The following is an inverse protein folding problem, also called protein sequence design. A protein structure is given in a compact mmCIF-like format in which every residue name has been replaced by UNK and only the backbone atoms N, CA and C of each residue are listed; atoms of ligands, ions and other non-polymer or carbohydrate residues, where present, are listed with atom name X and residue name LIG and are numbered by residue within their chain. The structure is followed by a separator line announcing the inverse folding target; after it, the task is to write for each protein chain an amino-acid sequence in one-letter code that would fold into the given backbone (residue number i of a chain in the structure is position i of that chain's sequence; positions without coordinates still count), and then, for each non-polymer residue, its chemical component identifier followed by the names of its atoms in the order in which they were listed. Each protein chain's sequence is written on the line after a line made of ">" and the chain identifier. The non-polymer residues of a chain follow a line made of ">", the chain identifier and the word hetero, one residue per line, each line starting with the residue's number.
data_IF_012793947816
#
_entry.id   IF_012793947816
#
_cell.length_a   1.000
_cell.length_b   1.000
_cell.length_c   1.000
_cell.angle_alpha   90.00
_cell.angle_beta   90.00
_cell.angle_gamma   90.00
#
_symmetry.space_group_name_H-M   'P 1'
#
loop_
_entity.id
_entity.type
_entity.pdbx_description
1 polymer ?
#
# COMPACT_ATOMS: atom_id res chain seq x y z
N UNK A 1 -22.64 58.32 38.65
CA UNK A 1 -21.33 57.55 37.70
C UNK A 1 -21.76 56.13 37.84
N UNK A 2 -21.84 56.08 36.65
CA UNK A 2 -22.22 54.41 36.20
C UNK A 2 -20.69 53.50 36.19
N UNK A 3 -20.76 52.33 36.24
CA UNK A 3 -19.90 51.41 36.13
C UNK A 3 -19.88 51.32 35.01
N UNK A 4 -18.60 51.28 34.10
CA UNK A 4 -18.37 50.61 32.88
C UNK A 4 -17.83 48.85 33.31
N UNK A 5 -18.61 47.65 32.49
CA UNK A 5 -18.55 46.97 33.04
C UNK A 5 -17.54 46.48 31.68
N UNK A 6 -16.23 46.04 31.59
CA UNK A 6 -15.90 45.78 30.67
C UNK A 6 -16.19 44.39 30.22
N UNK A 7 -16.67 43.56 29.23
CA UNK A 7 -16.68 42.40 28.99
C UNK A 7 -15.69 41.52 27.81
N UNK A 8 -14.39 41.33 28.47
CA UNK A 8 -13.39 40.44 27.97
C UNK A 8 -13.72 39.34 27.17
N UNK A 9 -13.75 39.50 26.28
CA UNK A 9 -14.49 38.46 24.97
C UNK A 9 -13.28 37.68 24.70
N UNK A 10 -12.83 36.18 25.25
CA UNK A 10 -11.89 35.16 25.00
C UNK A 10 -12.36 35.00 23.63
N UNK A 11 -11.62 35.25 22.76
CA UNK A 11 -12.15 34.55 21.34
C UNK A 11 -10.73 33.27 21.29
N UNK A 12 -11.19 32.18 21.92
CA UNK A 12 -10.58 30.74 21.37
C UNK A 12 -10.39 30.59 19.98
N UNK A 13 -8.84 30.99 19.47
CA UNK A 13 -8.36 30.68 18.18
C UNK A 13 -8.40 29.32 18.32
N UNK A 14 -9.28 28.77 17.68
CA UNK A 14 -9.04 27.18 17.17
C UNK A 14 -7.98 27.23 16.33
N UNK A 15 -6.50 26.81 16.52
CA UNK A 15 -5.46 26.60 15.53
C UNK A 15 -5.71 24.72 15.59
N UNK A 16 -6.60 24.81 13.97
CA UNK A 16 -6.43 23.23 13.19
C UNK A 16 -5.44 23.11 13.28
N UNK A 17 -4.37 22.34 14.55
CA UNK A 17 -3.12 22.01 13.35
C UNK A 17 -3.36 21.09 12.34
N UNK A 18 -3.18 21.58 11.02
CA UNK A 18 -3.19 20.33 10.24
C UNK A 18 -2.12 19.25 10.24
N UNK A 19 -2.43 18.15 10.33
CA UNK A 19 -1.39 17.19 10.70
C UNK A 19 -1.12 16.72 9.29
N UNK A 20 0.51 17.45 8.92
CA UNK A 20 0.40 16.44 7.37
C UNK A 20 1.11 15.60 7.38
N UNK A 21 -0.06 14.25 7.18
CA UNK A 21 0.07 13.12 7.32
C UNK A 21 1.29 12.81 6.56
N UNK A 22 2.32 12.14 6.67
CA UNK A 22 3.20 11.54 5.98
C UNK A 22 2.60 10.88 4.62
N UNK A 23 3.29 11.23 3.44
CA UNK A 23 2.12 10.51 2.35
C UNK A 23 2.80 9.06 2.07
N UNK A 24 1.77 8.38 2.63
CA UNK A 24 1.62 6.81 2.16
C UNK A 24 1.82 6.15 0.72
N UNK A 25 2.67 5.39 0.71
CA UNK A 25 3.00 4.71 -0.72
C UNK A 25 3.57 3.30 -0.62
N UNK A 26 3.67 2.63 -2.07
CA UNK A 26 3.34 1.33 -2.13
C UNK A 26 4.60 1.10 -2.44
N UNK A 27 5.69 -0.14 -2.13
CA UNK A 27 6.90 -0.79 -2.54
C UNK A 27 6.43 -2.25 -2.24
N UNK A 28 7.18 -2.84 -2.82
CA UNK A 28 7.13 -4.27 -2.89
C UNK A 28 8.50 -4.85 -2.54
N UNK A 29 8.45 -6.04 -2.14
CA UNK A 29 9.46 -6.70 -1.30
C UNK A 29 10.42 -7.19 -2.44
N UNK A 30 11.85 -7.18 -2.13
CA UNK A 30 13.02 -7.00 -3.54
C UNK A 30 13.46 -8.60 -3.33
N UNK A 31 13.16 -9.43 -2.05
CA UNK A 31 13.64 -10.91 -1.94
C UNK A 31 12.90 -11.59 -2.11
N UNK A 32 12.96 -13.09 -2.00
CA UNK A 32 12.46 -14.09 -1.56
C UNK A 32 12.08 -14.20 -0.06
N UNK A 33 13.25 -13.75 0.53
CA UNK A 33 13.00 -13.64 1.79
C UNK A 33 13.34 -12.42 2.36
N UNK A 34 12.37 -12.11 3.08
CA UNK A 34 12.64 -10.24 3.97
C UNK A 34 12.19 -10.71 5.29
N UNK A 35 12.68 -10.06 5.99
CA UNK A 35 12.62 -9.69 7.58
C UNK A 35 11.92 -8.61 7.82
N UNK A 36 10.58 -8.88 8.54
CA UNK A 36 10.01 -7.70 9.28
C UNK A 36 10.10 -7.57 10.39
N UNK A 37 10.70 -6.39 10.67
CA UNK A 37 11.40 -5.94 12.31
C UNK A 37 10.37 -5.40 13.56
N UNK A 38 10.54 -5.68 15.07
CA UNK A 38 9.78 -4.82 15.90
C UNK A 38 10.24 -3.55 15.55
N UNK A 39 11.46 -3.08 15.70
CA UNK A 39 11.77 -1.53 15.43
C UNK A 39 12.60 -1.52 14.16
N UNK A 40 13.34 -0.09 14.08
CA UNK A 40 14.03 0.46 12.88
C UNK A 40 15.59 0.24 13.19
N UNK A 41 15.76 -0.91 13.41
CA UNK A 41 17.38 -1.38 13.17
C UNK A 41 17.41 -2.47 13.18
N UNK A 42 18.69 -3.73 13.19
CA UNK A 42 19.15 -4.74 13.12
C UNK A 42 18.85 -5.10 14.55
N UNK A 43 19.44 -4.65 15.68
CA UNK A 43 19.01 -4.92 16.99
C UNK A 43 17.69 -5.54 17.32
N UNK A 44 16.36 -5.40 16.66
CA UNK A 44 15.36 -5.47 17.14
C UNK A 44 15.21 -6.83 16.51
N UNK A 45 14.30 -7.91 17.24
CA UNK A 45 14.00 -9.24 16.80
C UNK A 45 12.92 -9.13 15.37
N UNK A 46 13.03 -10.04 14.56
CA UNK A 46 12.46 -10.23 13.57
C UNK A 46 10.80 -10.89 14.35
N UNK A 47 10.01 -10.15 13.76
CA UNK A 47 8.33 -10.57 14.04
C UNK A 47 8.65 -11.50 12.59
N UNK A 48 8.10 -11.23 11.65
CA UNK A 48 7.69 -12.11 10.54
C UNK A 48 8.99 -12.32 9.39
N UNK A 49 8.45 -13.61 8.91
CA UNK A 49 10.15 -13.81 7.68
C UNK A 49 9.49 -14.00 6.42
N UNK A 50 8.94 -12.83 5.65
CA UNK A 50 8.40 -13.12 4.45
C UNK A 50 8.78 -14.01 3.34
N UNK A 51 8.49 -14.57 2.64
CA UNK A 51 9.05 -15.80 1.57
C UNK A 51 8.35 -15.44 0.59
N UNK A 52 7.85 -14.35 0.12
CA UNK A 52 7.21 -13.89 -1.50
C UNK A 52 7.50 -12.87 -2.03
N UNK A 53 8.64 -13.00 -3.01
CA UNK A 53 9.44 -12.03 -3.65
C UNK A 53 8.01 -10.95 -4.18
N UNK A 54 7.72 -9.72 -4.36
CA UNK A 54 6.88 -8.85 -4.78
C UNK A 54 5.95 -8.30 -4.17
N UNK A 55 5.51 -9.13 -3.08
CA UNK A 55 5.02 -8.94 -1.91
C UNK A 55 4.41 -7.23 -1.91
N UNK A 56 3.42 -6.66 -2.09
CA UNK A 56 3.02 -4.75 -2.12
C UNK A 56 3.54 -4.78 -0.42
N UNK A 57 3.52 -3.70 -0.21
CA UNK A 57 3.35 -3.27 1.31
C UNK A 57 3.58 -1.85 1.28
N UNK A 58 2.63 -1.10 1.94
CA UNK A 58 2.32 -0.03 2.49
C UNK A 58 3.17 0.77 3.05
N UNK A 59 4.01 1.94 2.78
CA UNK A 59 5.01 2.17 3.60
C UNK A 59 4.09 3.88 4.33
N UNK A 60 4.02 3.84 5.63
CA UNK A 60 3.16 4.81 6.34
C UNK A 60 4.54 5.63 7.10
N UNK A 61 5.70 5.23 7.57
CA UNK A 61 6.80 5.94 7.84
C UNK A 61 8.15 5.59 7.69
N UNK A 62 8.67 6.67 7.85
CA UNK A 62 10.69 6.11 7.95
C UNK A 62 10.93 6.65 9.10
N UNK A 63 12.60 5.79 9.39
CA UNK A 63 13.44 5.93 10.51
C UNK A 63 14.88 5.67 10.03
N UNK A 64 15.48 6.57 9.69
CA UNK A 64 17.34 6.38 8.91
C UNK A 64 17.03 5.27 8.08
N UNK A 65 17.34 4.18 7.89
CA UNK A 65 17.44 3.29 6.54
C UNK A 65 16.49 2.22 6.85
N UNK A 66 15.00 2.45 7.39
CA UNK A 66 14.00 1.74 7.97
C UNK A 66 13.08 2.33 6.94
N UNK A 67 11.75 1.37 6.87
CA UNK A 67 10.32 1.91 6.96
C UNK A 67 9.67 0.94 6.95
N UNK A 68 8.39 1.86 8.44
CA UNK A 68 7.27 1.03 8.84
C UNK A 68 6.22 0.41 7.45
N UNK A 69 6.07 -0.14 7.58
CA UNK A 69 5.18 -1.10 6.45
C UNK A 69 4.16 -1.43 7.21
N UNK A 70 3.09 -1.86 6.48
CA UNK A 70 1.68 -2.53 6.56
C UNK A 70 1.63 -3.51 5.45
N UNK A 71 1.27 -4.47 5.55
CA UNK A 71 1.02 -5.39 4.82
C UNK A 71 -0.63 -5.62 4.36
N UNK A 72 -1.07 -6.43 3.51
CA UNK A 72 -2.47 -6.82 2.71
C UNK A 72 -3.18 -7.51 4.43
N UNK A 73 -2.36 -7.79 4.60
CA UNK A 73 -2.84 -8.80 6.38
C UNK A 73 -3.39 -7.60 7.41
N UNK A 74 -2.65 -6.44 7.43
CA UNK A 74 -2.65 -5.41 8.47
C UNK A 74 -1.40 -5.98 9.52
N UNK A 75 -0.38 -6.89 8.89
CA UNK A 75 0.84 -6.95 9.63
C UNK A 75 1.36 -5.44 9.52
N UNK A 76 2.38 -5.39 11.09
CA UNK A 76 2.89 -4.07 10.77
C UNK A 76 4.06 -4.55 11.49
N UNK A 77 5.42 -3.33 11.35
CA UNK A 77 6.67 -3.48 11.56
C UNK A 77 7.61 -2.87 10.22
N UNK A 78 9.31 -3.21 10.52
CA UNK A 78 9.93 -2.10 10.12
C UNK A 78 10.61 -3.43 8.87
N UNK A 79 11.18 -2.59 7.81
CA UNK A 79 11.77 -2.85 6.90
C UNK A 79 12.88 -2.45 6.47
N UNK A 80 13.86 -2.56 5.96
CA UNK A 80 15.39 -1.96 5.80
C UNK A 80 15.24 -1.74 4.32
N UNK A 81 15.68 -0.83 3.87
CA UNK A 81 15.71 -0.02 2.02
C UNK A 81 15.83 -1.19 1.36
N UNK A 82 16.90 -1.68 1.72
CA UNK A 82 17.90 -2.79 0.75
C UNK A 82 16.66 -3.94 0.54
N UNK A 83 15.67 -4.33 1.07
CA UNK A 83 15.03 -5.08 1.11
C UNK A 83 13.59 -4.99 0.18
N UNK A 84 13.83 -3.35 0.16
CA UNK A 84 12.45 -2.80 -1.01
C UNK A 84 12.82 -2.80 -2.09
N UNK A 85 11.57 -2.74 -3.01
CA UNK A 85 11.75 -2.40 -4.74
C UNK A 85 10.75 -1.63 -5.02
N UNK A 86 11.08 -0.52 -5.92
CA UNK A 86 10.30 0.30 -6.37
C UNK A 86 9.04 -0.78 -7.92
N UNK A 87 9.56 -2.17 -8.05
CA UNK A 87 8.54 -2.74 -8.83
C UNK A 87 7.12 -2.82 -8.64
N UNK A 88 6.18 -2.58 -9.41
CA UNK A 88 4.90 -2.59 -9.26
C UNK A 88 4.03 -3.96 -9.16
N UNK A 89 3.58 -4.56 -8.35
CA UNK A 89 2.88 -5.73 -8.29
C UNK A 89 1.86 -5.56 -7.16
N UNK A 90 0.67 -6.02 -7.21
CA UNK A 90 -0.45 -5.94 -6.00
C UNK A 90 -1.82 -7.34 -5.39
N UNK A 91 -2.26 -7.19 -4.48
CA UNK A 91 -2.95 -8.62 -4.41
C UNK A 91 -4.18 -8.52 -5.25
N UNK A 92 -4.95 -9.42 -5.38
CA UNK A 92 -6.35 -9.39 -5.61
C UNK A 92 -7.05 -10.12 -4.54
N UNK A 93 -8.32 -8.37 -3.87
CA UNK A 93 -8.93 -8.64 -3.27
C UNK A 93 -10.26 -9.23 -3.26
N UNK A 94 -10.65 -9.31 -4.57
CA UNK A 94 -11.96 -9.94 -4.91
C UNK A 94 -11.64 -11.48 -4.93
N UNK A 95 -12.89 -12.24 -4.83
CA UNK A 95 -13.07 -13.79 -5.25
C UNK A 95 -13.58 -13.68 -7.06
N UNK A 96 -12.71 -14.56 -7.48
CA UNK A 96 -13.10 -15.19 -8.79
C UNK A 96 -13.16 -13.71 -10.17
N UNK A 97 -11.90 -12.71 -9.58
CA UNK A 97 -11.29 -11.94 -10.86
C UNK A 97 -10.97 -12.25 -11.76
N UNK A 98 -12.46 -11.89 -12.81
CA UNK A 98 -11.72 -12.06 -14.48
C UNK A 98 -10.45 -11.04 -15.06
N UNK A 99 -9.64 -11.57 -15.63
CA UNK A 99 -8.54 -10.79 -16.44
C UNK A 99 -9.13 -10.78 -17.64
N UNK A 100 -9.47 -10.24 -18.73
CA UNK A 100 -9.55 -9.70 -19.78
C UNK A 100 -8.18 -9.41 -21.05
N UNK A 101 -8.78 -10.16 -22.21
CA UNK A 101 -7.28 -9.61 -22.87
C UNK A 101 -7.39 -7.74 -23.44
N UNK A 102 -8.50 -7.38 -23.15
CA UNK A 102 -8.60 -5.56 -23.49
C UNK A 102 -9.40 -5.25 -22.22
N UNK A 103 -8.84 -4.20 -22.10
CA UNK A 103 -9.29 -3.19 -20.88
C UNK A 103 -10.94 -2.86 -20.71
N UNK A 104 -11.47 -3.90 -21.13
CA UNK A 104 -13.14 -3.59 -20.98
C UNK A 104 -13.89 -4.77 -20.60
N UNK A 105 -14.97 -4.59 -19.83
CA UNK A 105 -15.95 -6.22 -19.66
C UNK A 105 -16.46 -6.90 -21.13
N UNK A 106 -16.51 -6.35 -22.12
CA UNK A 106 -16.97 -6.92 -23.14
C UNK A 106 -15.92 -7.53 -24.12
N UNK A 107 -14.56 -7.77 -23.75
CA UNK A 107 -13.33 -8.74 -23.97
C UNK A 107 -13.85 -9.86 -23.63
N UNK A 108 -12.89 -11.18 -24.44
CA UNK A 108 -12.99 -12.17 -24.26
C UNK A 108 -12.24 -12.78 -22.36
N UNK A 109 -12.58 -12.76 -21.20
CA UNK A 109 -12.14 -13.46 -20.34
C UNK A 109 -10.63 -14.56 -20.63
N UNK A 110 -9.43 -13.97 -19.59
CA UNK A 110 -8.12 -14.89 -20.06
C UNK A 110 -8.00 -16.03 -18.99
N UNK A 111 -8.51 -15.75 -18.19
CA UNK A 111 -8.19 -16.43 -16.72
C UNK A 111 -9.09 -15.68 -15.95
N UNK A 112 -9.24 -16.87 -14.26
CA UNK A 112 -9.51 -16.19 -13.48
C UNK A 112 -8.64 -16.11 -11.86
N UNK A 113 -8.85 -15.54 -11.45
CA UNK A 113 -7.89 -15.06 -10.12
C UNK A 113 -8.63 -15.09 -9.14
N UNK A 114 -8.20 -15.91 -7.93
CA UNK A 114 -8.90 -16.01 -6.79
C UNK A 114 -8.53 -14.77 -5.69
N UNK A 115 -8.53 -14.44 -4.78
CA UNK A 115 -8.79 -13.85 -4.06
C UNK A 115 -6.91 -14.15 -3.26
N UNK A 116 -6.10 -13.35 -3.16
CA UNK A 116 -5.04 -13.55 -2.13
C UNK A 116 -4.08 -13.70 -3.27
N UNK A 117 -4.22 -13.88 -4.89
CA UNK A 117 -3.45 -13.96 -5.66
C UNK A 117 -2.34 -12.65 -5.81
N UNK A 118 -1.26 -12.58 -5.71
CA UNK A 118 -0.34 -11.47 -6.28
C UNK A 118 0.30 -11.92 -8.08
N UNK A 119 -0.14 -10.37 -8.58
CA UNK A 119 -0.10 -9.83 -9.48
C UNK A 119 1.15 -9.28 -9.75
N UNK A 120 1.90 -9.00 -10.90
CA UNK A 120 2.54 -7.82 -11.22
C UNK A 120 1.99 -6.52 -12.40
N UNK A 121 2.28 -5.50 -11.96
CA UNK A 121 1.77 -4.54 -12.93
C UNK A 121 2.90 -3.82 -13.88
N UNK A 122 2.38 -4.38 -14.91
CA UNK A 122 2.61 -3.50 -16.12
C UNK A 122 2.88 -2.29 -16.50
N UNK A 123 1.11 -1.82 -16.19
CA UNK A 123 1.00 -0.11 -16.69
C UNK A 123 -0.50 -0.46 -16.23
N UNK A 124 -1.15 1.13 -15.91
CA UNK A 124 -2.75 1.42 -15.80
C UNK A 124 -2.77 2.46 -16.58
N UNK A 125 -3.84 2.33 -16.98
CA UNK A 125 -4.77 3.38 -17.59
C UNK A 125 -6.21 3.10 -17.31
N UNK A 126 -6.35 4.65 -17.06
CA UNK A 126 -8.07 4.77 -16.11
C UNK A 126 -7.98 3.70 -15.30
N UNK A 127 -9.00 3.18 -14.99
CA UNK A 127 -9.52 1.62 -13.80
C UNK A 127 -8.96 0.69 -14.34
N UNK A 128 -8.59 0.54 -15.08
CA UNK A 128 -7.25 -0.74 -15.80
C UNK A 128 -6.21 -0.82 -15.13
N UNK A 129 -5.48 -1.76 -14.97
CA UNK A 129 -4.28 -2.30 -15.24
C UNK A 129 -3.86 -3.63 -15.98
N UNK A 130 -2.54 -3.59 -16.82
CA UNK A 130 -2.36 -4.94 -17.38
C UNK A 130 -1.81 -5.35 -16.56
N UNK A 131 -1.59 -6.65 -16.51
CA UNK A 131 -1.35 -7.52 -15.12
C UNK A 131 -0.83 -8.45 -15.78
N UNK A 132 -0.26 -9.38 -15.09
CA UNK A 132 0.70 -10.57 -15.32
C UNK A 132 0.66 -11.30 -13.82
N UNK A 133 -0.22 -12.71 -13.97
CA UNK A 133 0.13 -13.96 -13.29
C UNK A 133 0.63 -15.26 -13.88
N UNK A 134 1.56 -15.53 -13.43
CA UNK A 134 1.89 -16.87 -13.99
C UNK A 134 2.38 -16.44 -15.29
N UNK A 135 1.71 -17.17 -15.96
CA UNK A 135 1.42 -17.50 -17.49
C UNK A 135 0.21 -16.91 -18.44
N UNK A 136 -0.32 -16.01 -17.58
CA UNK A 136 -1.77 -15.38 -18.07
C UNK A 136 -1.08 -13.93 -17.79
N UNK A 137 -1.43 -12.86 -18.27
CA UNK A 137 -1.80 -11.82 -19.17
C UNK A 137 -2.13 -11.08 -19.40
N UNK A 138 -3.23 -10.14 -19.11
CA UNK A 138 -4.92 -9.32 -19.20
C UNK A 138 -4.73 -8.22 -18.50
N UNK A 139 -5.95 -7.42 -18.51
CA UNK A 139 -6.27 -6.63 -17.97
C UNK A 139 -7.10 -7.22 -16.82
N UNK A 140 -6.94 -6.24 -15.72
CA UNK A 140 -7.91 -6.02 -14.62
C UNK A 140 -8.54 -5.23 -14.03
N UNK A 141 -9.65 -4.76 -13.50
CA UNK A 141 -10.19 -3.21 -12.87
C UNK A 141 -9.18 -3.09 -12.03
N UNK A 142 -8.62 -1.99 -11.60
CA UNK A 142 -8.30 -1.54 -10.39
C UNK A 142 -8.05 -1.37 -9.16
N UNK A 143 -9.64 -1.66 -8.89
CA UNK A 143 -10.43 -1.52 -7.76
C UNK A 143 -10.33 -2.71 -6.74
N UNK A 144 -10.31 -4.03 -7.82
CA UNK A 144 -9.93 -5.03 -7.21
C UNK A 144 -8.43 -5.56 -7.12
N UNK A 145 -7.77 -4.14 -6.39
CA UNK A 145 -6.04 -4.20 -6.45
C UNK A 145 -6.02 -3.80 -5.58
N UNK A 146 -5.22 -4.28 -4.48
CA UNK A 146 -4.39 -4.08 -3.36
C UNK A 146 -2.98 -3.62 -3.59
N UNK A 147 -1.92 -2.47 -3.24
CA UNK A 147 -0.76 -2.35 -3.85
C UNK A 147 -0.49 -1.10 -4.66
N UNK A 148 -1.47 -0.48 -4.86
CA UNK A 148 -1.76 1.19 -6.17
C UNK A 148 -2.11 2.45 -5.58
N UNK A 149 -1.10 3.01 -5.98
CA UNK A 149 -1.66 4.58 -6.05
C UNK A 149 -0.76 4.77 -7.19
#
# INVERSE_FOLDING_TARGET
>A
MPKIVIFIFFILLNISVNSYGKDEYFRTLRNDTVNLRQGPSFDYPVKIFYKKKFLPVLIHDSSSNFRKIRDHENNSGWIHISQLSKKRAAIVTDDDLLIFERATIYSNPVAILKKGRLVKINKCKEDWCKVKSGKFKGWIKNESLWGLF
#
